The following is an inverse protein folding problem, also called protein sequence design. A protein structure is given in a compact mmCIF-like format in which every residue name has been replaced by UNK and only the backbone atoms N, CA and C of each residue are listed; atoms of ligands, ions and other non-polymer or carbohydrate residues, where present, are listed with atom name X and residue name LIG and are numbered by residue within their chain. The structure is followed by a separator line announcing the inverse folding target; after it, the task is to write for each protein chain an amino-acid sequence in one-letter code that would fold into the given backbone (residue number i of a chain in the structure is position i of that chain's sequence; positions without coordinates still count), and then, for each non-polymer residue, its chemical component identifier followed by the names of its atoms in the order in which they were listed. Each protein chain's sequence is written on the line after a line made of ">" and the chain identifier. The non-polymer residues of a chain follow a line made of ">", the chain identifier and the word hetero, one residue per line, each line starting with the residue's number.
data_IF_230067466371
#
_entry.id   IF_230067466371
#
_cell.length_a   1.000
_cell.length_b   1.000
_cell.length_c   1.000
_cell.angle_alpha   90.00
_cell.angle_beta   90.00
_cell.angle_gamma   90.00
#
_symmetry.space_group_name_H-M   'P 1'
#
loop_
_entity.id
_entity.type
_entity.pdbx_description
1 polymer ?
#
# COMPACT_ATOMS: atom_id res chain seq x y z
N UNK A 1 -1.30 -4.91 -6.03
CA UNK A 1 -0.59 -5.73 -4.76
C UNK A 1 -0.60 -5.02 -3.35
N UNK A 2 -1.22 -5.33 -2.49
CA UNK A 2 -1.03 -4.92 -1.23
C UNK A 2 -1.02 -5.75 -0.48
N UNK A 3 -0.13 -5.33 0.54
CA UNK A 3 0.72 -5.77 1.81
C UNK A 3 0.35 -5.19 3.04
N UNK A 4 -0.31 -5.96 4.00
CA UNK A 4 -0.59 -5.52 5.22
C UNK A 4 -1.11 -4.13 5.02
N UNK A 5 -2.61 -4.14 3.90
CA UNK A 5 -3.08 -2.88 4.57
C UNK A 5 -4.42 -3.28 5.51
N UNK A 6 -5.16 -1.81 5.80
CA UNK A 6 -6.61 -1.94 6.88
C UNK A 6 -7.13 -1.03 5.64
N UNK A 7 -7.93 -1.51 5.43
CA UNK A 7 -8.99 -0.94 4.38
C UNK A 7 -10.56 -0.85 5.25
N UNK A 8 -11.90 0.19 4.76
CA UNK A 8 -12.84 -0.16 4.99
C UNK A 8 -13.18 -0.60 6.39
N UNK A 9 -12.39 0.19 7.12
CA UNK A 9 -12.83 -0.39 8.58
C UNK A 9 -12.85 0.56 9.70
N UNK A 10 -13.76 0.66 10.33
CA UNK A 10 -13.83 1.37 11.77
C UNK A 10 -13.12 0.61 13.20
N UNK A 11 -12.00 1.89 13.82
CA UNK A 11 -11.53 1.45 14.86
C UNK A 11 -11.27 2.52 15.80
N UNK A 12 -12.52 2.07 16.68
CA UNK A 12 -12.31 2.93 17.99
C UNK A 12 -11.59 3.36 18.97
N UNK A 13 -10.25 3.09 18.32
CA UNK A 13 -9.30 3.20 19.24
C UNK A 13 -7.94 3.69 18.50
N UNK A 14 -6.60 3.57 19.05
CA UNK A 14 -5.23 4.30 17.91
C UNK A 14 -5.38 2.18 17.28
N UNK A 15 -4.43 2.76 15.71
CA UNK A 15 -3.93 2.06 15.28
C UNK A 15 -2.64 2.10 15.38
N UNK A 16 -2.55 0.79 15.28
CA UNK A 16 -0.42 0.92 15.21
C UNK A 16 -0.17 -0.44 14.37
N UNK A 17 0.06 -0.18 13.15
CA UNK A 17 0.59 -0.85 12.04
C UNK A 17 1.72 -1.14 12.03
N UNK A 18 2.35 -2.18 11.68
CA UNK A 18 3.95 -2.27 11.32
C UNK A 18 3.62 -3.39 10.39
N UNK A 19 4.39 -2.86 9.04
CA UNK A 19 4.52 -4.16 7.87
C UNK A 19 6.10 -4.12 7.27
N UNK A 20 6.34 -5.55 7.26
CA UNK A 20 8.00 -5.67 6.71
C UNK A 20 7.72 -6.25 5.58
N UNK A 21 8.80 -6.23 4.61
CA UNK A 21 8.68 -6.74 3.76
C UNK A 21 10.54 -7.07 3.34
N UNK A 22 10.79 -8.10 3.50
CA UNK A 22 12.10 -8.28 3.91
C UNK A 22 12.85 -8.79 1.87
N UNK A 23 12.29 -8.72 1.09
CA UNK A 23 12.62 -8.81 -0.21
C UNK A 23 11.65 -8.01 -1.50
N UNK A 24 12.54 -8.10 -2.85
CA UNK A 24 11.49 -7.09 -3.54
C UNK A 24 10.32 -7.68 -3.63
N UNK A 25 9.72 -6.64 -4.35
CA UNK A 25 8.08 -6.53 -4.46
C UNK A 25 8.13 -6.07 -6.02
N UNK A 26 7.65 -7.12 -6.70
CA UNK A 26 7.87 -6.90 -8.45
C UNK A 26 5.89 -6.83 -8.89
N UNK A 27 5.62 -5.85 -9.03
CA UNK A 27 3.98 -6.00 -10.09
C UNK A 27 4.17 -5.69 -11.29
N UNK A 28 4.30 -6.05 -12.58
CA UNK A 28 4.09 -5.44 -13.88
C UNK A 28 2.79 -5.92 -14.30
N UNK A 29 2.08 -5.52 -15.17
CA UNK A 29 1.15 -5.29 -15.69
C UNK A 29 1.18 -5.74 -17.28
N UNK A 30 0.29 -6.15 -17.88
CA UNK A 30 0.69 -6.53 -19.50
C UNK A 30 0.42 -5.29 -20.47
N UNK A 31 -0.41 -5.56 -21.61
CA UNK A 31 -0.17 -4.48 -22.70
C UNK A 31 -1.93 -3.78 -21.85
N UNK A 32 -1.57 -2.77 -21.92
CA UNK A 32 -2.84 -1.48 -21.50
C UNK A 32 -3.05 -1.81 -20.20
N UNK A 33 -2.32 -2.77 -19.06
CA UNK A 33 -3.01 -2.77 -17.86
C UNK A 33 -2.57 -2.52 -16.93
N UNK A 34 -3.22 -1.69 -16.19
CA UNK A 34 -2.59 -1.02 -14.88
C UNK A 34 -1.69 -2.15 -13.70
N UNK A 35 -1.38 -1.43 -13.02
CA UNK A 35 -0.34 -1.89 -12.08
C UNK A 35 -0.47 -0.94 -10.70
N UNK A 36 -0.82 -1.37 -9.48
CA UNK A 36 -1.04 -0.76 -8.37
C UNK A 36 -0.19 -1.63 -7.47
N UNK A 37 0.60 -0.95 -6.25
CA UNK A 37 1.34 -1.83 -5.44
C UNK A 37 1.20 -1.01 -3.96
N UNK A 38 0.64 -1.29 -2.74
CA UNK A 38 -0.05 -0.71 -1.61
C UNK A 38 0.92 -1.30 -0.97
N UNK A 39 1.69 -0.59 0.22
CA UNK A 39 2.53 -1.78 1.45
C UNK A 39 2.80 -0.83 2.37
N UNK A 40 1.48 -1.31 3.42
CA UNK A 40 0.98 -0.48 4.96
C UNK A 40 0.16 0.57 4.47
N UNK A 41 -0.66 0.43 3.98
CA UNK A 41 -1.69 1.32 3.54
C UNK A 41 -2.80 1.02 4.64
N UNK A 42 -3.20 2.46 4.41
CA UNK A 42 -4.67 2.16 5.21
C UNK A 42 -5.54 3.51 4.59
N UNK A 43 -6.68 2.80 3.81
CA UNK A 43 -7.93 3.69 3.21
C UNK A 43 -9.11 3.20 3.82
N UNK A 44 -9.96 4.42 3.38
CA UNK A 44 -11.42 4.10 4.13
C UNK A 44 -11.48 4.03 5.34
N UNK A 45 -10.49 4.46 6.29
CA UNK A 45 -10.82 3.54 7.63
C UNK A 45 -10.82 5.03 8.34
N UNK A 46 -12.13 4.90 9.84
CA UNK A 46 -12.43 5.64 10.61
C UNK A 46 -11.35 4.75 11.98
N UNK A 47 -10.71 6.08 12.44
CA UNK A 47 -9.58 6.03 13.47
C UNK A 47 -10.18 6.73 14.57
N UNK A 48 -10.24 6.23 15.60
CA UNK A 48 -10.70 7.36 16.55
C UNK A 48 -9.72 7.72 17.75
N UNK A 49 -8.68 7.06 17.59
CA UNK A 49 -7.56 7.60 18.22
C UNK A 49 -6.73 8.15 16.73
N UNK A 50 -4.85 7.50 17.60
CA UNK A 50 -4.12 7.99 16.56
C UNK A 50 -3.58 7.19 15.51
N UNK A 51 -2.98 7.25 14.45
CA UNK A 51 -2.48 6.09 13.14
C UNK A 51 -1.27 6.08 13.28
N UNK A 52 -0.61 5.13 13.38
CA UNK A 52 1.14 5.13 14.05
C UNK A 52 1.38 3.90 12.39
N UNK A 53 2.04 4.49 11.58
CA UNK A 53 2.63 3.11 10.72
C UNK A 53 3.80 3.35 10.77
N UNK A 54 4.78 1.80 10.70
CA UNK A 54 5.82 1.40 10.40
C UNK A 54 5.78 0.76 9.41
N UNK A 55 6.34 0.94 8.13
CA UNK A 55 6.23 0.12 7.01
C UNK A 55 8.04 0.01 6.67
N UNK A 56 8.38 -0.93 6.61
CA UNK A 56 9.92 -1.34 6.11
C UNK A 56 9.65 -2.18 5.05
N UNK A 57 10.53 -2.07 4.03
CA UNK A 57 11.03 -2.71 2.76
C UNK A 57 12.49 -2.66 2.54
N UNK A 58 12.98 -4.01 2.55
CA UNK A 58 14.53 -3.96 2.41
C UNK A 58 14.82 -4.42 1.07
N UNK A 59 13.88 -4.67 0.42
CA UNK A 59 14.28 -4.62 -1.51
C UNK A 59 13.92 -3.81 -2.08
N UNK A 60 13.65 -4.05 -3.63
CA UNK A 60 13.65 -3.11 -4.39
C UNK A 60 12.00 -3.35 -4.62
N UNK A 61 11.08 -2.24 -4.91
CA UNK A 61 9.81 -1.86 -5.40
C UNK A 61 9.67 -1.62 -6.37
N UNK A 62 9.29 -2.35 -7.45
CA UNK A 62 9.26 -2.02 -9.15
C UNK A 62 7.75 -2.34 -9.38
N UNK A 63 7.29 -1.14 -9.95
CA UNK A 63 5.56 -1.05 -9.93
C UNK A 63 5.75 -0.56 -11.98
N UNK A 64 5.36 -1.77 -12.44
CA UNK A 64 5.61 -0.99 -13.96
C UNK A 64 4.17 -1.29 -14.79
N UNK A 65 3.45 -0.38 -14.86
CA UNK A 65 2.38 -0.31 -15.45
C UNK A 65 2.80 -1.06 -17.55
N UNK A 66 0.86 -1.11 -18.09
CA UNK A 66 1.70 -1.46 -19.48
C UNK A 66 1.60 -0.63 -20.19
N UNK A 67 1.74 -0.58 -21.73
CA UNK A 67 1.65 0.57 -22.82
C UNK A 67 0.47 1.37 -22.28
N UNK A 68 0.72 2.71 -22.20
CA UNK A 68 -0.33 4.12 -21.89
C UNK A 68 -1.26 3.36 -20.63
N UNK A 69 -0.59 2.68 -19.99
CA UNK A 69 -1.17 2.57 -18.50
C UNK A 69 -0.51 2.93 -17.34
N UNK A 70 -1.79 3.19 -16.41
CA UNK A 70 -0.80 3.80 -15.14
C UNK A 70 -0.43 2.85 -14.11
N UNK A 71 1.06 3.21 -13.54
CA UNK A 71 1.41 2.59 -12.56
C UNK A 71 1.63 3.50 -11.24
N UNK A 72 1.16 3.01 -10.32
CA UNK A 72 1.35 3.60 -8.65
C UNK A 72 1.98 2.75 -7.62
N UNK A 73 2.93 3.32 -6.88
CA UNK A 73 2.96 2.67 -5.85
C UNK A 73 2.73 3.64 -4.68
N UNK A 74 2.68 3.16 -3.33
CA UNK A 74 2.11 3.48 -2.04
C UNK A 74 2.84 3.27 -1.22
N UNK A 75 3.58 3.89 -0.18
CA UNK A 75 4.13 2.74 0.95
C UNK A 75 3.98 3.29 2.19
N UNK A 76 3.39 3.06 3.18
CA UNK A 76 3.03 3.44 4.57
C UNK A 76 2.36 4.57 4.54
N UNK A 77 1.26 4.56 3.94
CA UNK A 77 -0.03 6.11 3.27
C UNK A 77 -1.16 5.74 4.26
N UNK A 78 -1.66 6.69 4.62
CA UNK A 78 -3.52 6.73 4.72
C UNK A 78 -3.80 7.97 4.16
N UNK A 79 -4.72 7.47 4.05
CA UNK A 79 -5.83 8.36 2.99
C UNK A 79 -6.39 7.69 1.67
N UNK A 80 -5.98 8.59 0.53
CA UNK A 80 -6.73 7.67 -0.70
C UNK A 80 -5.27 7.78 -1.40
N UNK A 81 -5.13 6.54 -1.72
CA UNK A 81 -3.73 5.78 -2.10
C UNK A 81 -4.31 5.71 -3.87
N UNK A 82 -3.59 4.55 -4.36
CA UNK A 82 -3.81 4.15 -5.52
C UNK A 82 -4.81 3.72 -5.91
#
# INVERSE_FOLDING_TARGET
>A
VDIGSVEDSDISGNLNQSTFVGGAVVNTAGFLGKATTEIGKVENASIGGNATQNTTVLGAVTTSGGFLADACTSIGSLGSNC
#
